data_IF_839023164059
#
_entry.id   IF_839023164059
#
_cell.length_a   1.000
_cell.length_b   1.000
_cell.length_c   1.000
_cell.angle_alpha   90.00
_cell.angle_beta   90.00
_cell.angle_gamma   90.00
#
_symmetry.space_group_name_H-M   'P 1'
#
loop_
_entity.id
_entity.type
_entity.pdbx_description
1 polymer ?
#
# COMPACT_ATOMS: atom_id res chain seq x y z
N UNK A 1 -1.43 1.14 -31.67
CA UNK A 1 -1.81 1.77 -30.49
C UNK A 1 -1.51 3.08 -29.98
N UNK A 2 -2.46 4.19 -29.82
CA UNK A 2 -1.86 5.42 -29.65
C UNK A 2 -0.69 5.15 -28.20
N UNK A 3 0.22 5.98 -27.77
CA UNK A 3 1.76 6.31 -26.92
C UNK A 3 0.62 6.34 -25.76
N UNK A 4 0.47 5.47 -24.62
CA UNK A 4 0.25 5.92 -22.97
C UNK A 4 0.97 7.49 -22.38
N UNK A 5 0.21 8.13 -22.25
CA UNK A 5 0.42 9.29 -21.66
C UNK A 5 0.61 8.45 -20.37
N UNK A 6 2.03 9.04 -19.44
CA UNK A 6 2.40 9.00 -18.13
C UNK A 6 1.22 9.64 -17.34
N UNK A 7 0.58 9.83 -16.56
CA UNK A 7 -0.33 10.05 -15.25
C UNK A 7 0.17 10.80 -14.40
N UNK A 8 1.81 10.28 -14.25
CA UNK A 8 2.80 11.08 -12.92
C UNK A 8 2.59 12.92 -13.57
N UNK A 9 2.30 13.04 -14.38
CA UNK A 9 2.25 14.61 -15.33
C UNK A 9 1.26 15.54 -14.63
N UNK A 10 0.19 14.45 -14.06
CA UNK A 10 -1.08 15.57 -13.22
C UNK A 10 -1.31 14.56 -12.22
N UNK A 11 -1.58 16.28 -11.62
CA UNK A 11 -1.35 15.75 -9.63
C UNK A 11 -2.99 16.03 -9.32
N UNK A 12 -4.56 15.48 -10.40
CA UNK A 12 -5.50 15.96 -9.18
C UNK A 12 -6.24 15.03 -10.30
N UNK A 13 -7.38 14.99 -9.84
CA UNK A 13 -8.31 13.25 -10.81
C UNK A 13 -8.94 13.63 -11.88
N UNK A 14 -8.43 12.91 -13.02
CA UNK A 14 -8.46 12.21 -14.64
C UNK A 14 -9.76 12.04 -14.90
N UNK A 15 -10.56 10.74 -14.10
CA UNK A 15 -11.39 10.55 -14.27
C UNK A 15 -12.74 10.93 -13.38
N UNK A 16 -13.82 10.63 -13.44
CA UNK A 16 -15.48 10.98 -12.58
C UNK A 16 -15.03 9.91 -11.24
N UNK A 17 -14.04 8.65 -11.12
CA UNK A 17 -14.52 7.69 -10.49
C UNK A 17 -14.39 7.91 -9.32
N UNK A 18 -14.15 9.34 -8.76
CA UNK A 18 -14.02 10.25 -7.41
C UNK A 18 -14.09 11.42 -7.83
N UNK A 19 -15.02 12.24 -6.51
CA UNK A 19 -15.32 13.32 -6.27
C UNK A 19 -14.53 14.30 -5.06
N UNK A 20 -14.00 15.38 -5.10
CA UNK A 20 -13.80 16.30 -4.07
C UNK A 20 -14.76 16.46 -2.84
N UNK A 21 -14.70 16.15 -2.21
CA UNK A 21 -15.97 17.13 -1.56
C UNK A 21 -15.31 18.83 -1.74
N UNK A 22 -16.78 19.34 -1.34
CA UNK A 22 -16.26 20.72 -1.70
C UNK A 22 -16.87 21.99 -0.43
N UNK A 23 -17.03 21.13 0.89
CA UNK A 23 -17.58 21.62 2.19
C UNK A 23 -16.83 21.04 2.81
N UNK A 24 -16.00 21.64 4.24
CA UNK A 24 -15.82 20.94 5.29
C UNK A 24 -16.75 20.04 6.23
N UNK A 25 -17.92 20.25 6.06
CA UNK A 25 -19.01 19.31 6.69
C UNK A 25 -19.03 17.94 5.48
N UNK A 26 -19.09 18.17 4.48
CA UNK A 26 -18.52 16.89 3.36
C UNK A 26 -17.50 16.22 3.74
N UNK A 27 -16.11 16.96 4.24
CA UNK A 27 -14.61 16.44 4.68
C UNK A 27 -15.25 15.65 5.97
N UNK A 28 -16.04 16.18 6.69
CA UNK A 28 -15.90 14.99 8.39
C UNK A 28 -16.87 13.85 7.64
N UNK A 29 -17.32 13.38 7.06
CA UNK A 29 -18.01 12.35 6.86
C UNK A 29 -16.88 10.85 5.87
N UNK A 30 -15.48 11.36 6.06
CA UNK A 30 -13.92 10.49 5.55
C UNK A 30 -13.22 10.76 6.77
N UNK A 31 -13.80 11.01 7.99
CA UNK A 31 -13.29 10.95 9.37
C UNK A 31 -12.80 9.82 9.96
N UNK A 32 -12.23 9.71 10.51
CA UNK A 32 -11.80 8.20 11.16
C UNK A 32 -12.47 8.61 12.88
N UNK A 33 -12.98 8.24 13.28
CA UNK A 33 -13.36 8.12 14.84
C UNK A 33 -12.06 8.74 15.72
N UNK A 34 -12.01 9.36 16.94
CA UNK A 34 -11.13 9.15 17.67
C UNK A 34 -10.43 7.71 18.27
N UNK A 35 -11.76 7.07 18.44
CA UNK A 35 -11.22 5.64 18.53
C UNK A 35 -10.65 4.49 17.73
N UNK A 36 -10.77 4.89 16.59
CA UNK A 36 -9.94 4.30 15.33
C UNK A 36 -8.83 5.10 15.21
N UNK A 37 -8.45 6.05 15.49
CA UNK A 37 -6.80 6.78 15.58
C UNK A 37 -6.15 6.40 16.78
N UNK A 38 -7.36 6.28 17.88
CA UNK A 38 -6.75 5.92 19.23
C UNK A 38 -5.95 4.48 18.81
N UNK A 39 -6.84 3.75 18.69
CA UNK A 39 -6.68 2.37 18.30
C UNK A 39 -5.56 1.93 17.19
N UNK A 40 -4.89 2.84 16.35
CA UNK A 40 -4.05 3.08 15.32
C UNK A 40 -2.50 3.19 16.24
N UNK A 41 -2.28 4.19 17.07
CA UNK A 41 -1.69 4.83 17.84
C UNK A 41 -1.25 3.70 19.00
N UNK A 42 -1.97 2.86 19.13
CA UNK A 42 -1.57 1.53 20.22
C UNK A 42 -1.50 0.76 19.61
N UNK A 43 -1.74 0.30 18.80
CA UNK A 43 -1.69 -0.90 18.29
C UNK A 43 -0.75 -1.19 16.99
N UNK A 44 -1.01 -0.10 16.68
CA UNK A 44 0.05 0.29 14.84
C UNK A 44 -1.10 -0.44 14.11
N UNK A 45 -2.50 -0.35 13.79
CA UNK A 45 -3.11 -0.87 12.79
C UNK A 45 -4.62 -0.20 12.94
N UNK A 46 -4.95 0.01 12.37
CA UNK A 46 -6.82 0.55 12.05
C UNK A 46 -7.43 -0.11 10.55
N UNK A 47 -8.00 -1.02 10.96
CA UNK A 47 -8.55 -2.40 9.76
C UNK A 47 -10.43 -1.36 9.73
N UNK A 48 -11.08 -2.41 8.73
CA UNK A 48 -12.62 -2.04 8.80
C UNK A 48 -12.80 -0.53 7.86
N UNK A 49 -12.00 0.01 6.99
CA UNK A 49 -12.18 1.55 6.65
C UNK A 49 -13.17 1.44 5.16
N UNK A 50 -14.39 1.60 5.32
CA UNK A 50 -14.39 1.63 4.15
C UNK A 50 -13.88 2.88 2.70
N UNK A 51 -13.39 2.28 1.65
CA UNK A 51 -12.77 2.84 1.06
C UNK A 51 -13.39 3.63 -0.79
N UNK A 52 -13.67 2.37 -0.79
CA UNK A 52 -14.49 2.00 -2.28
C UNK A 52 -16.25 1.60 -2.21
N UNK A 53 -16.65 2.08 -3.27
CA UNK A 53 -18.21 1.70 -3.45
C UNK A 53 -17.71 0.44 -4.54
N UNK A 54 -19.04 -0.47 -4.80
CA UNK A 54 -19.11 -1.37 -5.62
C UNK A 54 -18.69 -1.21 -6.88
N UNK A 55 -19.57 -0.24 -7.58
CA UNK A 55 -18.91 0.82 -9.14
C UNK A 55 -17.38 0.89 -8.60
N UNK A 56 -16.94 1.48 -7.88
CA UNK A 56 -15.33 1.76 -8.60
C UNK A 56 -14.94 0.52 -8.23
N UNK A 57 -14.76 -0.39 -7.48
CA UNK A 57 -14.37 -1.71 -7.12
C UNK A 57 -14.17 -2.11 -8.97
N UNK A 58 -15.45 -2.05 -9.49
CA UNK A 58 -15.46 -2.75 -10.98
C UNK A 58 -14.64 -2.34 -11.90
N UNK A 59 -14.71 -1.03 -12.03
CA UNK A 59 -13.81 -0.43 -12.79
C UNK A 59 -12.17 -0.66 -12.21
N UNK A 60 -11.77 -0.56 -11.12
CA UNK A 60 -10.53 -0.84 -10.49
C UNK A 60 -10.19 -2.58 -10.99
N UNK A 61 -10.92 -3.35 -11.38
CA UNK A 61 -10.76 -4.85 -11.69
C UNK A 61 -10.60 -4.86 -12.98
N UNK A 62 -11.00 -4.04 -13.83
CA UNK A 62 -11.32 -4.13 -14.97
C UNK A 62 -10.08 -3.55 -15.29
N UNK A 63 -9.40 -2.47 -15.40
CA UNK A 63 -8.39 -1.83 -15.90
C UNK A 63 -7.19 -2.14 -14.54
N UNK A 64 -7.35 -3.35 -13.71
CA UNK A 64 -6.13 -4.22 -13.18
C UNK A 64 -5.79 -5.48 -14.45
N UNK A 65 -7.02 -6.04 -14.52
CA UNK A 65 -6.83 -7.08 -15.99
C UNK A 65 -6.09 -6.42 -17.58
N UNK A 66 -6.35 -5.02 -17.61
CA UNK A 66 -6.00 -4.57 -18.79
C UNK A 66 -4.47 -4.48 -18.64
N UNK A 67 -3.95 -3.73 -17.45
CA UNK A 67 -2.54 -3.15 -16.97
C UNK A 67 -1.60 -4.82 -17.12
N UNK A 68 -1.91 -5.56 -16.16
CA UNK A 68 -1.70 -7.32 -15.75
C UNK A 68 -1.24 -7.86 -17.49
N UNK A 69 -1.24 -7.22 -18.41
CA UNK A 69 -1.04 -8.24 -20.30
C UNK A 69 0.64 -7.38 -20.19
N UNK A 70 1.46 -8.45 -20.37
CA UNK A 70 2.56 -8.01 -20.68
C UNK A 70 2.76 -6.95 -22.05
N UNK A 71 1.63 -7.22 -22.79
CA UNK A 71 2.21 -5.90 -24.20
C UNK A 71 0.95 -5.04 -24.03
N UNK A 72 0.62 -4.88 -22.55
CA UNK A 72 0.05 -3.53 -22.64
C UNK A 72 1.25 -2.10 -22.65
N UNK A 73 0.77 -1.07 -23.37
CA UNK A 73 1.76 -0.48 -24.36
C UNK A 73 1.98 0.19 -23.00
N UNK A 74 1.42 0.52 -21.88
CA UNK A 74 2.32 1.15 -20.75
C UNK A 74 3.24 0.42 -19.93
N UNK A 75 3.55 -0.88 -20.04
CA UNK A 75 4.31 -1.40 -19.50
C UNK A 75 5.83 -1.56 -18.87
N UNK A 76 6.48 -0.38 -19.98
CA UNK A 76 7.80 0.71 -19.62
C UNK A 76 7.42 1.58 -18.55
N UNK A 77 6.44 2.07 -18.28
CA UNK A 77 5.95 2.92 -16.99
C UNK A 77 5.74 2.52 -15.61
N UNK A 78 6.02 0.99 -15.03
CA UNK A 78 5.66 0.19 -14.53
C UNK A 78 7.17 0.47 -13.49
N UNK A 79 7.41 0.91 -12.35
CA UNK A 79 9.07 0.95 -11.41
C UNK A 79 9.35 -0.61 -11.47
N UNK A 80 8.37 -1.54 -11.14
CA UNK A 80 8.44 -3.21 -10.74
C UNK A 80 7.24 -3.72 -11.55
N UNK A 81 7.40 -5.12 -12.15
CA UNK A 81 6.40 -5.64 -12.95
C UNK A 81 7.20 -7.15 -12.47
N UNK A 82 6.46 -7.73 -11.62
CA UNK A 82 6.65 -9.13 -11.53
C UNK A 82 5.50 -10.24 -11.72
N UNK A 83 5.70 -10.95 -12.63
CA UNK A 83 4.31 -11.57 -13.01
C UNK A 83 4.14 -12.65 -11.95
N UNK A 84 4.77 -13.22 -11.23
CA UNK A 84 5.99 -13.97 -10.43
C UNK A 84 6.77 -13.95 -9.26
N UNK A 85 6.44 -13.53 -8.25
CA UNK A 85 7.63 -12.69 -7.21
C UNK A 85 8.21 -13.92 -6.62
N UNK A 86 7.69 -15.07 -6.19
CA UNK A 86 7.79 -16.06 -5.43
C UNK A 86 8.97 -16.91 -6.57
N UNK A 87 9.06 -16.84 -7.95
CA UNK A 87 9.65 -17.84 -8.84
C UNK A 87 9.13 -19.12 -8.89
N UNK A 88 8.30 -19.49 -8.01
CA UNK A 88 7.43 -21.22 -7.90
C UNK A 88 6.10 -20.84 -8.51
N UNK A 89 6.45 -21.80 -9.25
CA UNK A 89 4.98 -22.17 -10.27
C UNK A 89 3.47 -22.51 -9.74
N UNK A 90 3.95 -23.06 -8.71
CA UNK A 90 2.73 -23.79 -7.73
C UNK A 90 2.44 -23.01 -6.67
N UNK A 91 3.65 -21.78 -6.35
CA UNK A 91 3.61 -19.98 -5.37
C UNK A 91 3.17 -19.17 -6.01
N UNK A 92 2.46 -19.05 -6.92
CA UNK A 92 2.53 -17.53 -7.58
C UNK A 92 2.12 -16.31 -6.61
N UNK A 93 2.63 -15.12 -7.00
CA UNK A 93 2.62 -14.08 -6.13
C UNK A 93 3.02 -12.90 -7.05
N UNK A 94 1.68 -12.07 -7.83
CA UNK A 94 1.85 -11.28 -8.72
C UNK A 94 1.95 -10.25 -7.94
N UNK A 95 2.98 -9.38 -8.42
CA UNK A 95 3.39 -8.40 -7.45
C UNK A 95 3.88 -6.70 -8.66
N UNK A 96 3.63 -5.86 -8.33
CA UNK A 96 3.83 -4.69 -9.37
C UNK A 96 3.71 -3.33 -8.70
N UNK A 97 4.74 -2.27 -9.03
CA UNK A 97 4.50 -0.83 -8.62
C UNK A 97 4.54 0.23 -9.70
N UNK A 98 3.64 1.32 -9.60
CA UNK A 98 3.74 2.33 -10.53
C UNK A 98 2.54 2.31 -11.24
N UNK A 99 1.65 1.47 -11.02
CA UNK A 99 0.62 1.11 -11.74
C UNK A 99 -0.63 2.71 -12.17
N UNK A 100 -0.52 3.73 -11.25
CA UNK A 100 -1.04 4.99 -11.26
C UNK A 100 -0.69 5.50 -12.05
N UNK A 101 0.53 5.44 -12.88
CA UNK A 101 1.49 6.17 -14.14
C UNK A 101 0.35 5.83 -15.40
N UNK A 102 -0.53 4.66 -15.57
CA UNK A 102 -0.44 3.91 -16.18
C UNK A 102 -2.07 3.82 -16.87
N UNK A 103 -2.93 3.65 -15.33
CA UNK A 103 -4.52 3.56 -15.47
C UNK A 103 -4.85 4.95 -14.75
N UNK A 104 -5.93 4.94 -15.13
CA UNK A 104 -6.86 6.31 -14.65
C UNK A 104 -7.68 6.19 -13.40
N UNK A 105 -7.98 4.80 -12.97
CA UNK A 105 -8.52 4.35 -11.88
C UNK A 105 -7.51 4.43 -10.86
N UNK A 106 -6.91 3.54 -11.20
CA UNK A 106 -5.51 3.61 -10.28
C UNK A 106 -5.07 4.78 -9.57
N UNK A 107 -4.96 5.91 -11.01
CA UNK A 107 -4.40 7.12 -10.54
C UNK A 107 -5.07 7.72 -9.81
N UNK A 108 -6.47 7.94 -10.07
CA UNK A 108 -7.09 8.42 -9.19
C UNK A 108 -7.75 8.04 -7.74
N UNK A 109 -7.09 6.85 -7.44
CA UNK A 109 -7.13 6.61 -5.85
C UNK A 109 -6.14 6.86 -5.09
N UNK A 110 -5.04 7.61 -5.45
CA UNK A 110 -4.38 8.24 -4.80
C UNK A 110 -5.51 9.59 -3.71
N UNK A 111 -6.17 10.10 -4.86
CA UNK A 111 -7.04 11.64 -3.97
C UNK A 111 -8.17 10.88 -4.00
N UNK A 112 -8.66 9.38 -3.32
CA UNK A 112 -9.86 9.20 -2.98
C UNK A 112 -9.95 10.05 -1.33
N UNK A 113 -11.07 10.65 -1.77
CA UNK A 113 -11.22 11.38 0.20
C UNK A 113 -11.34 10.64 1.09
N UNK A 114 -12.25 9.65 1.17
CA UNK A 114 -11.74 8.42 2.18
C UNK A 114 -10.26 8.11 2.69
N UNK A 115 -9.72 7.89 1.96
CA UNK A 115 -7.59 7.54 1.93
C UNK A 115 -7.36 8.52 2.49
N UNK A 116 -7.10 9.96 1.89
CA UNK A 116 -6.14 10.97 1.85
C UNK A 116 -6.73 11.53 3.67
N UNK A 117 -8.05 11.89 3.99
CA UNK A 117 -8.34 11.89 4.68
C UNK A 117 -8.45 11.07 6.28
N UNK A 118 -8.21 9.98 6.17
CA UNK A 118 -7.55 8.86 7.12
C UNK A 118 -5.80 9.21 7.52
N UNK A 119 -5.39 9.13 6.01
CA UNK A 119 -3.99 8.98 5.68
C UNK A 119 -3.59 10.57 6.97
N UNK A 120 -4.63 11.24 6.42
CA UNK A 120 -4.14 12.47 7.06
C UNK A 120 -4.26 12.72 8.63
N UNK A 121 -5.28 11.81 8.98
CA UNK A 121 -5.54 11.86 10.98
C UNK A 121 -4.57 11.00 11.38
N UNK A 122 -3.61 10.07 10.92
CA UNK A 122 -3.35 8.94 11.24
C UNK A 122 -1.40 9.70 10.71
N UNK A 123 -1.25 10.37 9.64
CA UNK A 123 0.17 11.12 10.24
C UNK A 123 -0.05 12.61 10.88
N UNK A 124 -0.39 12.43 12.30
CA UNK A 124 -1.27 13.59 13.19
C UNK A 124 -1.22 14.99 12.54
N UNK A 125 -2.28 14.46 11.45
CA UNK A 125 -2.85 15.85 10.68
C UNK A 125 -1.31 16.31 10.31
N UNK A 126 -0.65 15.51 9.52
CA UNK A 126 0.39 16.49 8.70
C UNK A 126 -0.13 16.80 7.07
N UNK A 127 0.44 17.18 6.23
CA UNK A 127 0.10 17.36 4.88
C UNK A 127 0.81 15.26 4.45
N UNK A 128 -0.16 14.96 3.76
CA UNK A 128 -0.25 13.88 2.97
C UNK A 128 0.60 14.08 1.75
N UNK A 129 1.57 12.94 1.59
CA UNK A 129 2.54 13.08 0.35
C UNK A 129 2.62 11.84 -0.19
N UNK A 130 2.53 11.47 -1.37
CA UNK A 130 2.23 9.92 -2.03
C UNK A 130 3.46 9.57 -2.01
N UNK A 131 4.02 8.15 -1.92
CA UNK A 131 5.10 7.51 -1.70
C UNK A 131 5.11 6.56 -3.07
N UNK A 132 4.58 5.28 -2.91
CA UNK A 132 4.37 4.71 -4.47
C UNK A 132 3.35 3.85 -4.47
N UNK A 133 2.53 3.18 -4.89
CA UNK A 133 1.30 2.01 -5.29
C UNK A 133 1.99 1.01 -5.52
N UNK A 134 1.30 -0.03 -4.72
CA UNK A 134 1.85 -1.91 -4.82
C UNK A 134 0.65 -2.33 -5.49
N UNK A 135 0.36 -3.41 -6.48
CA UNK A 135 -0.44 -4.40 -6.76
C UNK A 135 -0.04 -5.40 -6.45
N UNK A 136 -1.08 -6.36 -5.48
CA UNK A 136 -1.11 -7.86 -5.10
C UNK A 136 -2.33 -8.68 -5.70
N UNK A 137 -1.40 -10.20 -6.26
CA UNK A 137 -2.88 -10.80 -6.79
C UNK A 137 -2.13 -12.05 -6.69
N UNK A 138 -3.31 -13.05 -5.34
CA UNK A 138 -2.66 -14.07 -5.15
C UNK A 138 -3.92 -15.33 -6.24
N UNK A 139 -3.00 -16.16 -6.93
CA UNK A 139 -4.37 -16.79 -7.30
C UNK A 139 -5.00 -18.07 -6.97
N UNK A 140 -6.27 -18.40 -6.95
CA UNK A 140 -6.99 -19.46 -6.49
C UNK A 140 -5.65 -20.84 -6.34
N UNK A 141 -6.05 -21.46 -5.28
CA UNK A 141 -5.09 -22.24 -5.00
C UNK A 141 -3.73 -22.55 -4.91
N UNK A 142 -3.14 -21.46 -5.54
CA UNK A 142 -1.70 -21.26 -5.94
C UNK A 142 -0.74 -19.70 -5.58
N UNK A 143 -1.82 -19.32 -4.69
CA UNK A 143 -1.51 -17.75 -3.77
C UNK A 143 -0.17 -18.24 -3.17
N UNK A 144 0.95 -17.49 -3.66
CA UNK A 144 1.74 -17.46 -2.92
C UNK A 144 2.22 -17.10 -1.56
N UNK A 145 2.84 -16.35 -0.63
CA UNK A 145 3.33 -15.76 0.69
C UNK A 145 3.34 -14.52 0.58
N UNK A 146 3.66 -13.70 1.51
CA UNK A 146 4.39 -12.48 1.58
C UNK A 146 4.83 -12.67 3.52
N UNK A 147 6.08 -12.73 3.24
CA UNK A 147 6.71 -13.19 4.88
C UNK A 147 6.37 -11.75 5.64
N UNK A 148 6.60 -12.52 6.67
CA UNK A 148 6.59 -11.77 8.01
C UNK A 148 7.76 -10.44 7.62
N UNK A 149 7.57 -8.81 7.73
CA UNK A 149 8.07 -8.30 7.28
C UNK A 149 7.74 -6.55 8.35
N UNK A 150 8.69 -6.04 8.07
CA UNK A 150 8.12 -4.69 8.15
C UNK A 150 8.42 -3.40 6.98
N UNK A 151 7.53 -2.51 6.62
CA UNK A 151 7.58 -1.85 5.45
C UNK A 151 9.43 -0.95 5.76
N UNK A 152 9.30 -0.14 6.53
CA UNK A 152 10.40 0.44 6.66
C UNK A 152 11.34 -0.11 6.20
N UNK A 153 11.97 -1.53 6.64
CA UNK A 153 13.16 -1.88 6.73
C UNK A 153 13.53 -2.02 5.01
N UNK A 154 12.77 -1.36 4.15
CA UNK A 154 12.96 -1.15 2.51
C UNK A 154 13.14 -0.06 2.44
N UNK A 155 12.60 1.11 3.19
CA UNK A 155 12.42 2.58 2.79
C UNK A 155 13.37 3.18 3.59
N UNK A 156 14.42 2.58 4.25
CA UNK A 156 15.63 3.36 4.98
C UNK A 156 16.05 4.15 4.16
N UNK A 157 15.94 4.33 2.99
CA UNK A 157 16.08 5.29 2.09
C UNK A 157 16.00 6.98 2.18
N UNK A 158 14.39 7.31 3.10
CA UNK A 158 13.99 8.07 3.19
C UNK A 158 14.00 8.15 4.62
N UNK A 159 13.82 9.56 5.46
CA UNK A 159 14.00 10.08 6.19
C UNK A 159 13.17 11.50 6.69
N UNK A 160 12.34 11.81 7.80
CA UNK A 160 12.04 10.87 8.92
C UNK A 160 11.57 9.84 8.53
N UNK A 161 11.08 9.11 9.78
CA UNK A 161 10.53 8.25 9.62
C UNK A 161 8.72 8.50 9.79
N UNK A 162 7.92 8.81 8.87
CA UNK A 162 6.48 9.21 9.06
C UNK A 162 5.84 8.60 8.11
N UNK A 163 6.09 7.66 7.37
CA UNK A 163 5.13 6.78 6.25
C UNK A 163 4.19 5.97 7.27
N UNK A 164 3.38 6.03 5.89
CA UNK A 164 1.65 5.17 6.55
C UNK A 164 1.64 4.26 5.37
N UNK A 165 1.09 2.68 5.45
CA UNK A 165 0.76 2.05 4.31
C UNK A 165 -0.69 1.61 4.61
N UNK A 166 -1.67 1.66 3.43
CA UNK A 166 -3.17 1.54 3.18
C UNK A 166 -3.17 0.51 1.87
N UNK A 167 -3.46 -0.81 2.76
CA UNK A 167 -4.23 -2.03 1.86
C UNK A 167 -5.48 -1.84 1.75
N UNK A 168 -5.80 -2.37 0.43
CA UNK A 168 -7.36 -2.27 0.18
C UNK A 168 -7.85 -3.31 -0.91
N UNK A 169 -8.86 -4.50 -0.46
CA UNK A 169 -9.12 -5.44 -0.94
C UNK A 169 -9.94 -4.85 -2.13
N UNK A 170 -9.55 -5.81 -3.26
CA UNK A 170 -10.52 -5.82 -4.54
C UNK A 170 -11.14 -6.70 -4.60
N UNK A 171 -11.08 -7.82 -4.05
CA UNK A 171 -11.77 -9.16 -3.11
C UNK A 171 -12.12 -9.47 -1.87
N UNK A 172 -13.14 -9.86 -1.54
CA UNK A 172 -13.54 -10.14 -0.05
C UNK A 172 -11.62 -10.89 0.27
N UNK A 173 -11.12 -10.42 1.32
CA UNK A 173 -10.31 -11.33 2.08
C UNK A 173 -10.58 -11.78 3.58
N UNK A 174 -10.10 -13.45 3.64
CA UNK A 174 -10.29 -13.82 4.60
C UNK A 174 -9.26 -15.18 4.93
N UNK A 175 -8.88 -15.47 5.98
CA UNK A 175 -7.93 -16.01 6.42
C UNK A 175 -7.22 -17.44 4.91
N UNK A 176 -8.52 -17.95 4.76
CA UNK A 176 -8.77 -18.89 3.46
C UNK A 176 -8.06 -18.27 2.23
N UNK A 177 -8.21 -17.25 1.94
CA UNK A 177 -7.56 -16.60 0.49
C UNK A 177 -6.44 -15.92 0.96
N UNK A 178 -5.81 -15.90 2.09
CA UNK A 178 -4.59 -15.43 2.94
C UNK A 178 -4.69 -13.68 3.12
N UNK A 179 -5.88 -13.31 3.43
CA UNK A 179 -5.61 -11.66 4.10
C UNK A 179 -4.42 -11.17 5.02
N UNK A 180 -4.25 -10.32 5.11
CA UNK A 180 -3.14 -9.48 6.20
C UNK A 180 -2.97 -9.99 7.30
N UNK A 181 -1.95 -10.43 8.16
CA UNK A 181 -1.91 -10.68 9.50
C UNK A 181 -1.22 -9.80 10.05
N UNK A 182 -1.32 -9.08 11.25
CA UNK A 182 -0.44 -8.45 12.11
C UNK A 182 -0.44 -8.71 13.54
N UNK A 183 0.80 -8.53 13.88
CA UNK A 183 1.28 -8.59 14.87
C UNK A 183 0.77 -7.30 15.70
N UNK A 184 0.32 -7.35 16.48
CA UNK A 184 0.01 -5.97 17.22
C UNK A 184 1.05 -5.35 18.14
N UNK A 185 1.00 -4.15 18.42
CA UNK A 185 2.52 -3.25 19.00
C UNK A 185 3.71 -3.35 18.33
N UNK A 186 3.69 -4.38 17.57
CA UNK A 186 5.27 -4.80 17.14
C UNK A 186 6.00 -3.40 16.37
N UNK A 187 5.05 -2.46 15.72
CA UNK A 187 5.86 -1.04 15.35
C UNK A 187 6.59 -0.72 16.78
N UNK A 188 5.98 -1.02 18.11
CA UNK A 188 7.26 -0.77 19.76
C UNK A 188 8.46 -1.35 19.35
N UNK A 189 8.70 -2.09 18.48
CA UNK A 189 10.14 -3.29 18.66
C UNK A 189 11.03 -2.55 18.19
N UNK A 190 11.12 -1.35 17.22
CA UNK A 190 12.06 -0.57 16.51
C UNK A 190 12.00 -1.37 14.63
N UNK A 191 13.00 -0.93 14.43
CA UNK A 191 13.75 -1.27 13.12
C UNK A 191 13.66 -3.04 12.86
N UNK A 192 13.67 -3.68 12.39
CA UNK A 192 14.33 -5.02 12.24
C UNK A 192 14.91 -5.36 10.54
N UNK A 193 15.62 -6.65 10.72
CA UNK A 193 16.27 -6.49 9.72
C UNK A 193 15.35 -6.89 8.58
N UNK A 194 15.72 -6.95 6.79
CA UNK A 194 14.64 -7.18 6.00
C UNK A 194 14.80 -8.43 5.57
N UNK A 195 14.16 -9.17 5.82
CA UNK A 195 14.13 -10.74 5.29
C UNK A 195 13.81 -10.27 3.75
N UNK A 196 13.94 -11.66 2.90
CA UNK A 196 13.31 -11.42 1.61
C UNK A 196 11.58 -12.18 1.74
N UNK A 197 10.82 -10.89 0.76
CA UNK A 197 9.45 -10.68 0.78
C UNK A 197 8.72 -11.84 0.20
N UNK A 198 9.19 -13.10 -0.66
CA UNK A 198 9.07 -14.00 -1.26
C UNK A 198 9.84 -15.07 -0.83
N UNK A 199 9.32 -16.36 -0.05
CA UNK A 199 9.55 -17.46 -0.13
C UNK A 199 9.28 -18.10 1.27
N UNK A 200 10.24 -18.06 2.26
CA UNK A 200 10.34 -18.28 4.06
C UNK A 200 9.26 -17.09 4.81
N UNK A 201 8.17 -17.76 4.60
CA UNK A 201 7.26 -17.01 5.88
C UNK A 201 7.39 -16.42 7.20
N UNK A 202 8.43 -17.59 7.59
CA UNK A 202 8.75 -17.66 9.38
C UNK A 202 10.19 -16.47 9.41
N UNK A 203 11.21 -16.06 8.00
CA UNK A 203 12.20 -15.89 8.05
C UNK A 203 13.12 -14.36 8.82
N UNK A 204 11.74 -13.65 9.30
CA UNK A 204 12.08 -13.36 10.08
C UNK A 204 12.64 -13.19 11.84
N UNK A 205 11.64 -14.72 12.74
CA UNK A 205 11.83 -15.00 13.44
C UNK A 205 13.30 -15.35 13.67
N UNK A 206 14.37 -15.27 12.44
CA UNK A 206 15.72 -15.31 12.97
C UNK A 206 16.29 -13.89 13.86
N UNK A 207 15.51 -13.05 13.83
CA UNK A 207 15.88 -11.64 14.03
C UNK A 207 15.41 -11.05 15.02
N UNK A 208 14.47 -11.95 15.73
CA UNK A 208 13.54 -11.56 16.84
C UNK A 208 14.39 -11.86 18.21
N UNK A 209 14.23 -11.13 19.38
CA UNK A 209 14.38 -11.65 20.70
C UNK A 209 13.05 -12.45 21.49
N UNK A 210 14.07 -13.35 22.32
CA UNK A 210 12.64 -13.88 23.16
C UNK A 210 11.40 -13.59 23.80
N UNK A 211 11.60 -11.99 24.12
CA UNK A 211 10.39 -11.48 24.95
C UNK A 211 9.67 -11.30 23.20
N UNK A 212 10.56 -10.72 21.79
CA UNK A 212 9.50 -9.94 20.79
C UNK A 212 8.71 -11.56 20.56
N UNK A 213 9.15 -12.88 20.34
CA UNK A 213 8.59 -13.78 19.78
C UNK A 213 7.58 -14.33 20.66
N UNK A 214 7.19 -13.96 21.86
CA UNK A 214 6.91 -14.49 23.15
C UNK A 214 5.54 -13.91 22.70
N UNK A 215 5.83 -12.45 22.42
CA UNK A 215 4.48 -11.23 21.99
C UNK A 215 4.10 -11.77 20.68
N UNK A 216 4.58 -12.74 19.96
CA UNK A 216 4.90 -12.81 18.26
C UNK A 216 3.13 -13.70 18.21
N UNK A 217 1.96 -12.71 18.36
CA UNK A 217 0.81 -13.55 18.19
C UNK A 217 -0.42 -12.61 16.72
N UNK A 218 -0.16 -13.41 16.00
CA UNK A 218 -0.80 -13.46 14.50
C UNK A 218 -2.11 -12.62 14.68
N UNK A 219 -2.59 -11.77 14.34
CA UNK A 219 -4.31 -11.27 14.22
C UNK A 219 -4.62 -11.50 12.09
N UNK A 220 -5.26 -11.80 12.47
CA UNK A 220 -6.14 -11.96 10.54
C UNK A 220 -6.50 -10.98 10.61
N UNK A 221 -6.73 -9.47 9.86
CA UNK A 221 -7.31 -9.05 8.89
C UNK A 221 -8.67 -9.31 7.59
N UNK A 222 -9.20 -10.35 8.13
CA UNK A 222 -10.50 -10.04 7.40
C UNK A 222 -11.00 -9.04 7.07
N UNK A 223 -11.15 -8.42 5.78
CA UNK A 223 -11.99 -7.68 5.12
C UNK A 223 -12.89 -8.07 4.06
N UNK A 224 -14.29 -7.06 4.01
CA UNK A 224 -14.81 -6.94 2.58
C UNK A 224 -14.45 -6.44 1.52
N UNK A 225 -14.42 -6.46 0.29
CA UNK A 225 -14.02 -5.47 -0.59
C UNK A 225 -14.02 -4.37 -0.97
N UNK A 226 -13.67 -3.27 -1.19
CA UNK A 226 -13.90 -1.85 -1.05
C UNK A 226 -13.35 -1.82 0.28
N UNK A 227 -12.78 -2.18 1.53
CA UNK A 227 -12.43 -2.08 2.79
C UNK A 227 -11.00 -1.96 2.69
N UNK A 228 -10.34 -1.18 4.03
CA UNK A 228 -8.74 -1.01 3.41
C UNK A 228 -8.58 -1.44 5.40
N UNK A 229 -7.20 -1.68 5.36
CA UNK A 229 -6.50 -1.45 6.70
C UNK A 229 -4.96 -0.30 6.70
N UNK A 230 -5.00 0.46 7.62
CA UNK A 230 -3.38 1.08 7.56
C UNK A 230 -2.94 0.67 8.85
N UNK A 231 -1.56 0.68 8.45
CA UNK A 231 -0.62 0.56 9.24
C UNK A 231 0.57 1.03 9.05
N UNK A 232 1.22 0.90 10.72
CA UNK A 232 2.40 1.82 10.92
C UNK A 232 3.79 1.24 10.31
N UNK A 233 4.63 2.20 9.57
CA UNK A 233 5.46 1.05 8.54
C UNK A 233 6.57 0.04 9.46
N UNK A 234 6.73 -0.08 10.80
CA UNK A 234 6.97 -0.78 11.34
C UNK A 234 6.55 -1.84 12.00
N UNK A 235 4.59 -2.23 11.62
CA UNK A 235 3.86 -3.16 12.02
C UNK A 235 4.57 -4.10 10.88
N UNK A 236 5.14 -5.30 11.95
CA UNK A 236 5.53 -6.47 11.50
C UNK A 236 4.26 -7.00 10.56
N UNK A 237 3.91 -7.41 9.78
CA UNK A 237 2.61 -8.30 8.88
C UNK A 237 3.25 -8.86 7.70
N UNK A 238 2.51 -9.61 7.12
CA UNK A 238 2.63 -10.52 6.38
C UNK A 238 1.50 -11.47 5.73
N UNK A 239 1.35 -12.06 5.07
CA UNK A 239 -0.30 -12.83 4.31
C UNK A 239 0.38 -14.34 3.89
N UNK A 240 -0.55 -15.17 4.46
CA UNK A 240 -0.28 -16.58 4.35
C UNK A 240 -0.63 -17.16 2.64
N UNK A 241 -0.51 -18.20 2.20
CA UNK A 241 -1.17 -18.44 0.61
C UNK A 241 -2.08 -18.40 0.65
N UNK A 242 -2.97 -18.10 -0.31
CA UNK A 242 -4.33 -18.43 -0.85
C UNK A 242 -4.57 -19.89 -1.12
N UNK A 243 -5.42 -20.67 -0.06
CA UNK A 243 -6.22 -22.11 -0.53
C UNK A 243 -7.47 -21.75 -0.75
N UNK A 244 -8.03 -20.77 -1.20
CA UNK A 244 -9.49 -20.91 -1.76
C UNK A 244 -9.36 -20.86 -3.19
N UNK A 245 -11.18 -21.08 -3.98
CA UNK A 245 -11.30 -20.98 -5.08
C UNK A 245 -11.35 -20.04 -6.09
N UNK A 246 -10.97 -18.89 -5.21
CA UNK A 246 -10.84 -17.31 -5.43
C UNK A 246 -9.35 -16.71 -5.82
N UNK A 247 -9.71 -16.22 -6.33
CA UNK A 247 -8.15 -15.17 -6.65
C UNK A 247 -8.42 -14.00 -5.16
N UNK A 248 -7.59 -13.48 -5.11
CA UNK A 248 -7.68 -12.19 -3.95
C UNK A 248 -6.63 -11.31 -4.59
N UNK A 249 -7.30 -10.07 -4.68
CA UNK A 249 -6.80 -8.92 -5.07
C UNK A 249 -6.66 -8.15 -4.57
N UNK A 250 -5.65 -6.75 -4.62
CA UNK A 250 -5.70 -6.03 -3.29
C UNK A 250 -4.37 -4.92 -4.04
N UNK A 251 -4.75 -3.73 -3.85
CA UNK A 251 -3.52 -2.21 -3.59
C UNK A 251 -3.22 -2.31 -2.74
N UNK A 252 -1.89 -1.29 -2.80
CA UNK A 252 -1.51 -0.71 -1.53
C UNK A 252 -1.20 0.74 -1.94
N UNK A 253 -1.13 1.74 -0.87
CA UNK A 253 -1.02 3.17 -1.17
C UNK A 253 -0.14 3.43 -0.17
N UNK A 254 0.95 3.51 -0.36
CA UNK A 254 2.29 4.25 0.66
C UNK A 254 2.30 5.43 0.81
N UNK A 255 2.43 6.65 1.95
CA UNK A 255 2.45 7.69 1.77
C UNK A 255 3.30 7.94 2.74
N UNK A 256 3.28 9.50 2.83
CA UNK A 256 4.20 9.92 3.92
C UNK A 256 4.15 11.23 4.63
N UNK A 257 4.53 11.87 5.58
CA UNK A 257 4.23 13.19 6.02
C UNK A 257 4.92 14.29 4.78
N UNK A 258 4.21 15.25 4.27
CA UNK A 258 4.96 16.21 3.96
C UNK A 258 6.06 17.07 4.57
N UNK A 259 7.53 17.03 3.98
CA UNK A 259 8.73 17.27 4.68
C UNK A 259 9.50 15.95 4.92
N UNK A 260 9.51 15.11 4.76
CA UNK A 260 10.15 13.37 4.49
C UNK A 260 11.84 13.81 3.55
N UNK A 261 12.57 13.47 3.65
CA UNK A 261 13.71 13.65 2.63
C UNK A 261 14.57 12.77 2.49
N UNK A 262 14.97 12.75 1.51
CA UNK A 262 16.28 11.68 0.87
C UNK A 262 16.94 11.15 1.98
N UNK A 263 17.64 10.15 2.31
CA UNK A 263 18.84 10.01 2.82
C UNK A 263 19.39 9.40 1.47
N UNK A 264 19.58 9.19 0.35
CA UNK A 264 20.35 8.33 -0.52
C UNK A 264 20.34 9.75 -1.78
N UNK A 265 21.59 9.33 -2.40
CA UNK A 265 21.53 10.03 -3.91
C UNK A 265 21.57 8.63 -4.67
N UNK A 266 21.29 7.79 -4.47
CA UNK A 266 20.36 7.14 -5.47
C UNK A 266 19.38 7.34 -5.89
N UNK A 267 18.78 6.62 -6.84
CA UNK A 267 17.18 6.15 -7.64
C UNK A 267 16.67 5.74 -6.09
N UNK A 268 15.31 6.11 -6.15
CA UNK A 268 14.47 5.55 -4.71
C UNK A 268 13.41 4.30 -5.30
N UNK A 269 13.11 4.87 -7.18
CA UNK A 269 12.23 4.22 -7.31
C UNK A 269 13.25 3.85 -8.53
N UNK A 270 12.89 2.87 -9.98
CA UNK A 270 13.32 2.08 -10.89
C UNK A 270 12.84 3.14 -11.97
N UNK A 271 13.92 4.13 -12.58
CA UNK A 271 13.52 5.32 -13.33
C UNK A 271 12.96 6.23 -13.05
N UNK A 272 12.98 6.61 -11.68
CA UNK A 272 12.65 7.90 -11.07
C UNK A 272 14.22 9.00 -11.13
N UNK A 273 13.85 10.23 -11.38
CA UNK A 273 15.21 10.76 -11.21
C UNK A 273 15.87 10.93 -9.45
N UNK A 274 17.05 10.77 -9.22
CA UNK A 274 17.27 10.67 -8.14
C UNK A 274 16.63 12.21 -7.08
N UNK A 275 16.64 12.15 -6.26
CA UNK A 275 16.56 13.08 -5.41
C UNK A 275 17.59 13.40 -4.18
N UNK A 276 18.63 14.28 -4.19
CA UNK A 276 19.67 14.54 -3.81
C UNK A 276 19.56 14.22 -2.09
N UNK A 277 20.31 13.57 -1.28
CA UNK A 277 20.28 13.21 0.32
C UNK A 277 19.92 14.58 1.16
N UNK A 278 18.87 14.26 1.61
CA UNK A 278 18.79 15.54 2.78
C UNK A 278 17.50 16.79 1.76
N UNK A 279 17.53 16.44 0.55
CA UNK A 279 16.31 17.36 -0.30
C UNK A 279 14.84 16.31 0.28
N UNK A 280 14.00 17.47 0.24
CA UNK A 280 12.70 17.02 0.48
C UNK A 280 12.06 16.20 -0.86
N UNK A 281 11.32 15.16 -0.71
CA UNK A 281 10.82 14.13 -1.24
C UNK A 281 9.55 15.08 -1.90
N UNK A 282 9.60 15.12 -3.30
CA UNK A 282 8.61 16.35 -3.73
C UNK A 282 8.82 16.07 -5.30
N UNK A 283 7.71 16.69 -6.10
CA UNK A 283 8.06 17.16 -7.61
C UNK A 283 6.89 16.01 -8.31
N UNK A 284 7.22 15.70 -9.71
CA UNK A 284 6.19 14.88 -10.20
C UNK A 284 5.87 13.58 -9.89
N UNK A 285 6.59 12.51 -9.45
CA UNK A 285 6.84 11.82 -8.57
C UNK A 285 5.83 10.97 -7.59
N UNK A 286 5.99 12.41 -7.10
CA UNK A 286 6.02 12.31 -5.00
C UNK A 286 4.62 13.37 -5.16
N UNK A 287 3.81 13.24 -5.42
CA UNK A 287 2.44 14.57 -5.21
C UNK A 287 2.11 14.54 -3.81
N UNK A 288 1.78 15.84 -3.68
CA UNK A 288 0.88 16.13 -2.45
C UNK A 288 -0.40 16.05 -2.79
N UNK A 289 -0.70 14.91 -2.28
CA UNK A 289 -2.43 14.20 -2.18
C UNK A 289 -3.26 14.95 -1.68
N UNK A 290 -2.72 15.67 0.42
CA UNK A 290 -3.85 16.07 0.72
C UNK A 290 -2.79 17.16 1.68
N UNK A 291 -3.47 18.79 1.68
CA UNK A 291 -3.03 19.56 3.30
C UNK A 291 -4.43 20.00 3.64
N UNK A 292 -4.40 20.62 5.03
CA UNK A 292 -5.40 21.16 5.42
C UNK A 292 -5.26 22.74 4.67
N UNK A 293 -6.61 23.30 4.36
CA UNK A 293 -6.60 24.96 3.69
C UNK A 293 -6.40 25.75 4.92
#
# INVERSE_FOLDING_TARGET
MGEIKDLAEVHNLVSDIFHYPKTAEEWEKYKLSDDQVSHFHEYGYVSGIKLLEEDQIEVLRKELAEIRDPNHPGHHLFYEFHSNESEDSNSVLFHSLGHWRISKAFHDVLWNPAFVMAAHQLLEYKPVRFWHDQLFSKPAKHGGVVAWHQDYSYWTRTVAMQHLTCWTGLDDASTENGCLHYIPKSHLWGLLDAPSLAGDMNGLMAYLTEEQKAEFKPVPIELKKGYGTFHHPLMVHGSYENKSEISRRAFVLNVFADGTVSNTDDELLKGVPPIPKGKQMQGKFFPLLYKNK
#
